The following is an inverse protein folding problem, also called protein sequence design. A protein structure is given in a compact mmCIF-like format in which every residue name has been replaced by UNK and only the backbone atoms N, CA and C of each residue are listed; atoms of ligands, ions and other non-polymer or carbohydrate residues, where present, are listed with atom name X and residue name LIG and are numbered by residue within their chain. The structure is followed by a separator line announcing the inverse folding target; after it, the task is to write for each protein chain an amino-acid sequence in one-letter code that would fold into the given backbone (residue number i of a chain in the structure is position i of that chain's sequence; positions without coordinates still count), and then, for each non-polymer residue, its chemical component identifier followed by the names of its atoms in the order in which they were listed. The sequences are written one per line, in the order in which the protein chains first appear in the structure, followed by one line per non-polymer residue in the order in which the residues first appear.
data_IF_718649115961
#
_entry.id   IF_718649115961
#
_cell.length_a   1.000
_cell.length_b   1.000
_cell.length_c   1.000
_cell.angle_alpha   90.00
_cell.angle_beta   90.00
_cell.angle_gamma   90.00
#
_symmetry.space_group_name_H-M   'P 1'
#
loop_
_entity.id
_entity.type
_entity.pdbx_description
1 polymer ?
#
# COMPACT_ATOMS: atom_id res chain seq x y z
N UNK A 1 -0.72 -10.26 16.74
CA UNK A 1 -0.76 -9.02 16.09
C UNK A 1 1.38 -8.84 15.24
N UNK A 2 1.71 -8.17 16.16
CA UNK A 2 3.39 -8.13 15.94
C UNK A 2 3.78 -9.89 15.23
N UNK A 3 3.85 -10.34 16.57
CA UNK A 3 3.91 -11.68 15.45
C UNK A 3 3.97 -12.67 14.70
N UNK A 4 2.60 -12.44 14.22
CA UNK A 4 2.14 -12.42 12.84
C UNK A 4 3.09 -11.68 11.88
N UNK A 5 2.70 -10.41 11.84
CA UNK A 5 3.80 -9.35 11.01
C UNK A 5 5.20 -9.72 11.23
N UNK A 6 5.92 -10.18 11.90
CA UNK A 6 7.18 -10.31 11.83
C UNK A 6 7.67 -12.13 11.17
N UNK A 7 6.49 -12.93 11.34
CA UNK A 7 6.45 -14.07 10.44
C UNK A 7 6.49 -13.76 8.99
N UNK A 8 5.30 -13.17 8.40
CA UNK A 8 4.42 -13.54 7.72
C UNK A 8 4.70 -12.01 6.70
N UNK A 9 5.93 -10.85 6.94
CA UNK A 9 5.89 -9.83 6.80
C UNK A 9 4.25 -9.10 6.18
N UNK A 10 3.57 -9.30 6.60
CA UNK A 10 2.10 -8.58 6.74
C UNK A 10 1.22 -9.30 7.58
N UNK A 11 0.00 -8.33 7.19
CA UNK A 11 -1.19 -8.89 8.29
C UNK A 11 -2.47 -8.31 7.69
N UNK A 12 -3.53 -8.80 7.64
CA UNK A 12 -5.18 -8.16 7.59
C UNK A 12 -5.59 -7.50 9.18
N UNK A 13 -5.89 -6.37 9.01
CA UNK A 13 -6.62 -6.39 10.74
C UNK A 13 -8.14 -5.72 9.87
N UNK A 14 -9.02 -6.65 10.64
CA UNK A 14 -10.31 -6.51 10.12
C UNK A 14 -10.81 -5.73 10.93
N UNK A 15 -12.16 -4.83 10.46
CA UNK A 15 -12.69 -3.20 11.52
C UNK A 15 -11.58 -2.46 11.64
N UNK A 16 -10.39 -2.45 11.21
CA UNK A 16 -9.62 -1.51 11.72
C UNK A 16 -10.30 0.15 11.80
N UNK A 17 -10.99 0.47 11.10
CA UNK A 17 -11.43 1.75 10.53
C UNK A 17 -12.61 1.60 10.94
N UNK A 18 -13.86 2.45 11.94
CA UNK A 18 -15.32 2.56 11.61
C UNK A 18 -16.01 2.82 10.33
N UNK A 19 -16.89 2.24 9.87
CA UNK A 19 -17.98 2.43 8.59
C UNK A 19 -18.07 3.69 8.52
N UNK A 20 -18.03 4.47 9.42
CA UNK A 20 -18.02 5.67 9.34
C UNK A 20 -17.26 6.61 8.55
N UNK A 21 -16.16 6.52 8.80
CA UNK A 21 -14.44 7.35 8.11
C UNK A 21 -14.23 6.85 6.49
N UNK A 22 -14.79 5.10 6.60
CA UNK A 22 -14.20 4.40 5.43
C UNK A 22 -15.84 5.03 4.60
N UNK A 23 -16.81 5.38 5.12
CA UNK A 23 -17.73 5.86 3.85
C UNK A 23 -17.39 7.08 3.72
N UNK A 24 -17.18 8.15 4.30
CA UNK A 24 -16.99 9.33 4.23
C UNK A 24 -15.78 9.66 3.54
N UNK A 25 -14.29 8.82 3.48
CA UNK A 25 -13.72 8.32 2.26
C UNK A 25 -14.09 8.16 1.27
N UNK A 26 -14.86 7.19 0.92
CA UNK A 26 -15.44 6.50 -0.56
C UNK A 26 -16.08 7.29 -0.72
N UNK A 27 -17.18 8.39 -0.46
CA UNK A 27 -18.06 9.36 -0.62
C UNK A 27 -16.89 10.72 -1.49
N UNK A 28 -15.90 10.89 -0.75
CA UNK A 28 -14.92 11.40 -0.86
C UNK A 28 -13.98 11.75 -2.38
N UNK A 29 -13.84 10.31 -2.54
CA UNK A 29 -12.71 10.29 -3.52
C UNK A 29 -13.98 9.71 -4.59
N UNK A 30 -15.08 9.12 -4.83
CA UNK A 30 -16.39 9.09 -5.76
C UNK A 30 -16.60 10.47 -6.26
N UNK A 31 -16.32 11.53 -5.06
CA UNK A 31 -16.87 12.91 -5.77
C UNK A 31 -15.43 13.55 -6.71
N UNK A 32 -14.69 13.21 -6.40
CA UNK A 32 -13.18 13.47 -6.70
C UNK A 32 -12.64 12.86 -8.14
N UNK A 33 -13.11 11.52 -8.37
CA UNK A 33 -12.45 10.69 -9.14
C UNK A 33 -12.44 11.65 -10.79
N UNK A 34 -13.97 11.97 -11.27
CA UNK A 34 -14.11 12.35 -12.14
C UNK A 34 -13.18 13.44 -12.83
N UNK A 35 -12.38 14.06 -12.17
CA UNK A 35 -11.07 15.26 -12.47
C UNK A 35 -9.68 14.17 -12.74
N UNK A 36 -9.82 13.13 -12.78
CA UNK A 36 -8.41 12.24 -13.20
C UNK A 36 -8.75 11.58 -13.80
N UNK A 37 -8.57 11.52 -15.56
CA UNK A 37 -8.25 10.46 -16.44
C UNK A 37 -7.66 8.89 -16.22
N UNK A 38 -7.93 8.08 -16.36
CA UNK A 38 -7.78 6.55 -16.34
C UNK A 38 -5.75 6.65 -16.63
N UNK A 39 -5.36 6.34 -15.92
CA UNK A 39 -3.71 5.86 -16.91
C UNK A 39 -2.87 7.11 -17.24
N UNK A 40 -2.97 8.14 -16.32
CA UNK A 40 -2.67 9.60 -16.36
C UNK A 40 -1.66 9.73 -15.08
N UNK A 41 -1.46 8.96 -14.26
CA UNK A 41 -0.45 8.72 -12.96
C UNK A 41 0.74 7.91 -13.47
N UNK A 42 2.34 9.14 -13.41
CA UNK A 42 3.39 7.92 -13.77
C UNK A 42 4.27 7.94 -13.10
N UNK A 43 3.63 7.89 -11.73
CA UNK A 43 4.88 8.29 -10.52
C UNK A 43 6.20 9.72 -11.00
N UNK A 44 6.15 9.75 -11.98
CA UNK A 44 7.50 10.62 -12.26
C UNK A 44 8.47 10.06 -12.66
N UNK A 45 7.77 8.71 -13.10
CA UNK A 45 9.17 7.73 -13.98
C UNK A 45 8.85 6.81 -15.57
N UNK A 46 7.88 8.41 -15.92
CA UNK A 46 7.47 8.17 -17.75
C UNK A 46 6.69 6.49 -17.67
N UNK A 47 7.19 6.06 -18.84
CA UNK A 47 7.27 4.88 -19.71
C UNK A 47 7.00 3.89 -18.55
N UNK A 48 7.97 3.99 -17.63
CA UNK A 48 8.10 2.48 -16.54
C UNK A 48 6.81 2.44 -15.72
N UNK A 49 6.65 3.96 -14.85
CA UNK A 49 5.74 4.46 -13.89
C UNK A 49 4.15 4.45 -14.45
N UNK A 50 3.86 4.26 -15.87
CA UNK A 50 2.89 4.69 -16.44
C UNK A 50 2.85 2.75 -16.65
N UNK A 51 3.36 1.98 -17.20
CA UNK A 51 3.10 0.59 -17.24
C UNK A 51 2.64 -0.23 -15.98
N UNK A 52 3.68 0.59 -14.71
CA UNK A 52 3.38 0.06 -13.13
C UNK A 52 2.21 0.20 -12.80
N UNK A 53 1.56 1.48 -13.03
CA UNK A 53 0.03 2.16 -12.73
C UNK A 53 -0.87 1.62 -13.00
N UNK A 54 -0.73 1.28 -14.36
CA UNK A 54 -1.93 0.25 -15.51
C UNK A 54 -2.99 2.04 -16.07
N UNK A 55 -3.01 1.57 -17.50
CA UNK A 55 -3.64 2.18 -18.47
C UNK A 55 -4.95 2.42 -18.06
N UNK A 56 -5.72 1.78 -17.08
CA UNK A 56 -7.21 1.79 -16.69
C UNK A 56 -7.81 1.63 -15.17
N UNK A 57 -6.29 2.86 -14.90
CA UNK A 57 -6.48 2.72 -13.52
C UNK A 57 -6.21 4.25 -13.54
N UNK A 58 -7.81 5.07 -12.08
CA UNK A 58 -7.30 6.14 -11.44
C UNK A 58 -6.80 6.16 -10.18
N UNK A 59 -5.73 6.97 -10.13
CA UNK A 59 -4.73 6.92 -9.26
C UNK A 59 -5.01 8.89 -9.04
N UNK A 60 -4.86 9.17 -7.56
CA UNK A 60 -4.69 10.74 -7.16
C UNK A 60 -4.40 10.29 -5.44
N UNK A 61 -3.88 11.44 -5.27
CA UNK A 61 -2.72 12.10 -4.10
C UNK A 61 -3.88 12.78 -2.98
N UNK A 62 -3.29 13.60 -1.90
CA UNK A 62 -3.33 14.63 -1.30
C UNK A 62 -5.00 14.07 -0.58
N UNK A 63 -5.26 13.14 0.09
CA UNK A 63 -6.32 12.82 1.15
C UNK A 63 -6.78 13.87 1.82
N UNK A 64 -5.85 14.50 2.68
CA UNK A 64 -6.49 15.31 3.45
C UNK A 64 -7.30 16.50 2.59
N UNK A 65 -6.93 16.91 1.07
CA UNK A 65 -8.11 17.59 0.75
C UNK A 65 -9.35 17.24 0.17
N UNK A 66 -9.70 15.70 0.65
CA UNK A 66 -10.56 15.26 0.43
C UNK A 66 -11.90 15.31 1.30
N UNK A 67 -11.18 15.12 2.68
CA UNK A 67 -12.32 14.43 3.45
C UNK A 67 -11.59 14.76 5.21
N UNK A 68 -11.78 15.29 6.35
CA UNK A 68 -11.34 15.00 7.37
C UNK A 68 -11.01 13.41 8.06
N UNK A 69 -12.07 12.55 7.32
CA UNK A 69 -12.14 11.09 7.42
C UNK A 69 -10.45 10.82 7.65
N UNK A 70 -9.68 11.63 6.54
CA UNK A 70 -8.57 10.77 6.07
C UNK A 70 -7.69 11.21 7.54
N UNK A 71 -7.47 12.27 8.19
CA UNK A 71 -6.88 12.37 9.52
C UNK A 71 -7.36 11.26 10.49
N UNK A 72 -8.15 11.21 10.87
CA UNK A 72 -9.02 9.85 11.66
C UNK A 72 -7.85 8.86 11.43
N UNK A 73 -8.01 8.42 9.74
CA UNK A 73 -7.20 6.99 9.43
C UNK A 73 -6.18 7.12 10.17
N UNK A 74 -4.97 8.45 9.68
CA UNK A 74 -3.73 8.78 10.54
C UNK A 74 -3.93 8.61 11.67
N UNK A 75 -4.68 8.85 12.61
CA UNK A 75 -4.61 8.87 14.28
C UNK A 75 -4.83 7.91 14.77
N UNK A 76 -5.35 6.87 13.47
CA UNK A 76 -5.81 5.35 14.14
C UNK A 76 -4.62 4.85 15.26
N UNK A 77 -5.23 4.75 16.71
CA UNK A 77 -3.86 4.09 17.38
C UNK A 77 -3.56 2.43 16.96
N UNK A 78 -4.29 1.70 16.35
CA UNK A 78 -3.74 -0.09 15.99
C UNK A 78 -2.92 0.20 15.11
N UNK A 79 -2.67 1.72 13.97
CA UNK A 79 -1.89 2.15 13.08
C UNK A 79 -0.93 2.53 13.53
N UNK A 80 -0.70 3.83 14.59
CA UNK A 80 0.44 4.03 14.99
C UNK A 80 0.96 3.08 16.16
N UNK A 81 0.59 1.69 16.22
CA UNK A 81 0.89 0.87 17.01
C UNK A 81 1.95 0.56 16.64
N UNK A 82 1.50 -0.48 15.18
CA UNK A 82 2.06 -1.20 14.05
C UNK A 82 3.36 -0.24 13.91
N UNK A 83 3.19 1.19 13.43
CA UNK A 83 4.38 1.93 13.17
C UNK A 83 5.32 2.02 14.09
N UNK A 84 4.80 2.40 15.56
CA UNK A 84 5.77 2.28 16.39
C UNK A 84 6.97 1.17 16.64
N UNK A 85 6.20 -0.25 16.53
CA UNK A 85 6.78 -1.10 17.45
C UNK A 85 7.82 -1.74 15.46
N UNK A 86 7.28 -1.03 14.56
CA UNK A 86 8.19 -1.29 13.33
C UNK A 86 9.40 -0.20 12.92
N UNK A 87 9.30 1.18 13.10
CA UNK A 87 9.95 2.07 12.43
C UNK A 87 10.86 2.75 13.63
N UNK A 88 10.55 3.24 14.96
CA UNK A 88 11.13 3.81 15.82
C UNK A 88 12.27 2.94 16.45
N UNK A 89 12.30 1.99 16.65
CA UNK A 89 13.56 0.97 16.97
C UNK A 89 14.75 1.77 16.06
N UNK A 90 14.32 2.23 15.27
CA UNK A 90 15.31 2.66 13.83
C UNK A 90 15.75 4.22 13.37
N UNK A 91 14.27 4.56 14.14
CA UNK A 91 14.51 6.37 14.07
C UNK A 91 13.99 7.47 15.22
N UNK A 92 14.62 8.13 15.37
CA UNK A 92 13.83 9.57 16.29
C UNK A 92 12.36 9.67 15.53
N UNK A 93 11.55 9.69 14.96
CA UNK A 93 10.18 9.86 14.56
C UNK A 93 9.69 9.49 12.96
N UNK A 94 8.76 8.94 12.62
CA UNK A 94 8.01 8.78 11.27
C UNK A 94 6.98 9.62 11.04
N UNK A 95 6.74 9.96 9.55
CA UNK A 95 5.69 10.26 9.02
C UNK A 95 5.48 9.64 7.55
N UNK A 96 3.72 10.01 7.03
CA UNK A 96 3.66 9.31 6.24
C UNK A 96 4.24 10.11 4.91
N UNK A 97 4.39 9.09 4.22
CA UNK A 97 5.17 9.84 2.84
C UNK A 97 4.15 9.82 1.87
N UNK A 98 3.42 9.23 1.49
CA UNK A 98 2.44 9.50 0.43
C UNK A 98 1.03 8.37 1.19
N UNK A 99 -0.26 9.17 0.82
CA UNK A 99 -1.12 8.72 0.69
C UNK A 99 -2.14 8.55 -0.54
N UNK A 100 -2.48 7.55 -0.99
CA UNK A 100 -3.62 7.80 -2.27
C UNK A 100 -4.98 7.40 -2.38
N UNK A 101 -5.74 7.63 -3.17
CA UNK A 101 -6.46 6.41 -3.67
C UNK A 101 -6.46 5.87 -5.03
N UNK A 102 -6.98 4.40 -5.12
CA UNK A 102 -6.59 3.70 -6.29
C UNK A 102 -8.01 3.52 -7.21
N UNK A 103 -8.65 3.22 -8.03
CA UNK A 103 -9.64 3.09 -8.65
C UNK A 103 -9.00 2.28 -9.68
N UNK A 104 -9.30 0.75 -9.79
CA UNK A 104 -8.11 -0.10 -10.61
C UNK A 104 -9.29 -0.47 -11.76
N UNK A 105 -9.68 -0.38 -12.80
CA UNK A 105 -10.33 -0.58 -13.88
C UNK A 105 -10.27 -1.79 -14.31
N UNK A 106 -11.88 -2.52 -15.09
CA UNK A 106 -11.59 -3.54 -15.75
C UNK A 106 -10.38 -3.63 -16.29
N UNK A 107 -10.12 -5.15 -16.47
CA UNK A 107 -9.80 -5.64 -17.17
C UNK A 107 -7.47 -5.18 -17.11
N UNK A 108 -6.99 -4.05 -16.24
CA UNK A 108 -5.83 -4.43 -15.92
C UNK A 108 -5.16 -5.08 -15.41
N UNK A 109 -4.08 -4.93 -15.74
CA UNK A 109 -2.99 -6.03 -15.67
C UNK A 109 -2.53 -6.26 -13.46
N UNK A 110 -2.16 -7.25 -13.99
CA UNK A 110 -1.56 -7.48 -12.30
C UNK A 110 -0.49 -6.61 -12.48
N UNK A 111 0.26 -6.00 -11.39
CA UNK A 111 1.51 -5.50 -11.01
C UNK A 111 2.59 -6.80 -10.83
N UNK A 112 3.62 -6.26 -11.32
CA UNK A 112 4.73 -6.97 -11.37
C UNK A 112 5.05 -7.57 -9.87
N UNK A 113 5.50 -8.48 -8.69
CA UNK A 113 5.65 -8.53 -7.51
C UNK A 113 7.26 -7.70 -7.52
N UNK A 114 6.86 -6.81 -6.11
CA UNK A 114 7.89 -5.46 -6.17
C UNK A 114 8.19 -5.56 -4.58
N UNK A 115 8.77 -4.66 -4.19
CA UNK A 115 8.94 -4.16 -2.52
C UNK A 115 8.72 -2.64 -2.25
N UNK A 116 7.69 -1.98 -1.46
CA UNK A 116 8.00 -0.84 -1.81
C UNK A 116 8.80 0.33 -1.12
N UNK A 117 9.83 -0.38 -0.13
CA UNK A 117 11.35 -0.10 0.36
C UNK A 117 12.29 0.16 -1.19
N UNK A 118 11.63 -0.40 -2.52
CA UNK A 118 12.77 -0.07 -3.51
C UNK A 118 12.46 1.27 -4.26
N UNK A 119 11.44 2.11 -3.41
CA UNK A 119 11.45 3.42 -3.47
C UNK A 119 12.48 4.75 -3.19
N UNK A 120 13.30 3.60 -2.29
CA UNK A 120 14.96 3.74 -1.22
C UNK A 120 15.79 3.08 -1.95
N UNK A 121 16.09 2.72 -3.43
CA UNK A 121 16.97 1.45 -4.13
C UNK A 121 18.13 1.94 -3.89
N UNK A 122 18.67 3.22 -3.46
CA UNK A 122 20.38 3.01 -3.41
C UNK A 122 20.60 2.65 -1.74
N UNK A 123 19.47 2.80 -1.19
CA UNK A 123 19.92 2.74 0.60
C UNK A 123 19.41 0.87 0.79
N UNK A 124 18.52 0.29 0.03
CA UNK A 124 18.19 -0.95 0.03
C UNK A 124 19.31 -1.33 -0.31
N UNK A 125 20.06 -1.51 -1.83
CA UNK A 125 20.83 -2.50 -2.58
C UNK A 125 22.26 -2.23 -1.99
N UNK A 126 22.23 -1.22 -0.85
CA UNK A 126 23.93 -0.94 -0.06
C UNK A 126 23.73 -1.58 0.96
N UNK A 127 22.93 -1.77 1.64
CA UNK A 127 22.42 -2.65 3.28
C UNK A 127 22.47 -3.91 3.05
N UNK A 128 21.63 -4.50 1.88
CA UNK A 128 20.89 -5.95 1.82
C UNK A 128 22.02 -7.13 2.43
N UNK A 129 21.30 -8.40 2.72
CA UNK A 129 20.58 -8.09 3.32
C UNK A 129 19.52 -8.28 4.61
N UNK A 130 20.52 -6.57 5.64
CA UNK A 130 21.07 -6.07 6.48
C UNK A 130 20.00 -5.28 6.16
N UNK A 131 18.85 -4.92 6.24
CA UNK A 131 17.99 -3.52 5.75
C UNK A 131 17.35 -3.44 6.75
N UNK A 132 16.91 -2.53 7.42
CA UNK A 132 16.05 -1.87 8.37
C UNK A 132 14.78 -1.59 7.96
N UNK A 133 13.76 -1.98 8.79
CA UNK A 133 12.17 -1.26 8.05
C UNK A 133 12.36 0.39 8.21
N UNK A 134 12.15 0.73 6.83
CA UNK A 134 12.33 2.18 6.62
C UNK A 134 10.70 2.89 6.47
N UNK A 135 9.83 1.60 6.25
CA UNK A 135 8.75 2.28 5.36
C UNK A 135 7.91 0.85 6.21
N UNK A 136 6.43 1.57 5.78
CA UNK A 136 5.39 0.52 6.02
C UNK A 136 4.24 1.09 5.59
N UNK A 137 3.68 -0.30 4.68
CA UNK A 137 2.15 0.52 3.88
C UNK A 137 1.23 -0.52 4.45
N UNK A 138 0.22 0.22 4.35
CA UNK A 138 -1.39 -0.24 4.63
C UNK A 138 -2.24 0.18 3.60
N UNK A 139 -2.44 -0.91 2.65
CA UNK A 139 -3.41 -1.06 1.39
C UNK A 139 -5.43 -1.01 2.65
N UNK A 140 -5.75 -0.22 2.57
CA UNK A 140 -6.97 -0.23 3.34
C UNK A 140 -8.10 -0.42 1.94
N UNK A 141 -9.23 -1.17 2.40
CA UNK A 141 -10.43 -1.67 1.77
C UNK A 141 -11.52 -0.28 1.77
N UNK A 142 -11.68 0.53 1.10
CA UNK A 142 -12.98 1.61 0.66
C UNK A 142 -14.11 0.71 0.46
N UNK A 143 -13.94 -0.52 -0.74
CA UNK A 143 -15.00 -1.23 -1.25
C UNK A 143 -14.45 -3.06 -0.85
N UNK A 144 -14.82 -3.63 -0.90
CA UNK A 144 -14.71 -5.06 -1.57
C UNK A 144 -13.87 -5.48 -2.72
N UNK A 145 -12.58 -5.92 -2.16
CA UNK A 145 -11.41 -6.58 -2.73
C UNK A 145 -11.50 -7.81 -2.30
N UNK A 146 -12.07 -8.83 -3.55
CA UNK A 146 -11.26 -10.02 -3.63
C UNK A 146 -10.40 -10.45 -4.49
N UNK A 147 -10.38 -12.04 -4.79
CA UNK A 147 -9.31 -12.17 -5.74
C UNK A 147 -9.92 -12.52 -6.79
N UNK A 148 -10.73 -11.94 -7.54
CA UNK A 148 -11.76 -12.47 -8.79
C UNK A 148 -11.32 -10.91 -9.28
N UNK A 149 -11.58 -9.52 -8.22
CA UNK A 149 -11.64 -8.14 -8.39
C UNK A 149 -10.05 -8.01 -8.71
N UNK A 150 -8.97 -8.75 -8.53
CA UNK A 150 -7.49 -8.32 -8.45
C UNK A 150 -7.61 -7.88 -7.21
N UNK A 151 -7.91 -8.58 -6.30
CA UNK A 151 -6.93 -8.24 -5.00
C UNK A 151 -5.31 -8.30 -4.57
N UNK A 152 -4.91 -7.27 -3.60
CA UNK A 152 -3.34 -7.36 -3.76
C UNK A 152 -2.72 -9.25 -3.44
N UNK A 153 -2.20 -9.22 -4.63
CA UNK A 153 -1.19 -10.69 -4.14
C UNK A 153 -0.13 -10.35 -3.68
N UNK A 154 0.13 -11.08 -2.52
CA UNK A 154 1.14 -11.38 -1.45
C UNK A 154 2.03 -12.32 -1.14
N UNK A 155 3.41 -12.36 -0.65
CA UNK A 155 3.91 -13.62 -0.53
C UNK A 155 5.01 -13.72 0.87
N UNK A 156 4.22 -14.13 1.38
CA UNK A 156 4.34 -14.17 3.27
C UNK A 156 5.60 -14.69 3.20
N UNK A 157 6.34 -14.29 4.56
CA UNK A 157 7.52 -14.13 4.66
C UNK A 157 8.88 -13.91 3.38
N UNK A 158 8.71 -13.24 2.25
CA UNK A 158 9.29 -13.10 1.26
C UNK A 158 10.21 -11.37 1.78
N UNK A 159 9.90 -10.91 3.16
CA UNK A 159 10.53 -9.93 4.31
C UNK A 159 12.03 -10.61 4.30
N UNK A 160 12.22 -11.56 4.40
CA UNK A 160 13.63 -12.53 5.24
C UNK A 160 14.19 -13.49 4.17
N UNK A 161 13.89 -12.91 2.46
CA UNK A 161 14.45 -13.50 1.54
C UNK A 161 16.05 -12.59 1.90
N UNK A 162 17.44 -13.67 1.48
CA UNK A 162 18.92 -12.69 2.16
C UNK A 162 18.79 -12.58 0.42
N UNK A 163 18.15 -13.18 -0.43
CA UNK A 163 18.21 -12.49 -2.07
C UNK A 163 17.87 -11.46 -2.42
N UNK A 164 18.38 -10.72 -2.30
CA UNK A 164 17.84 -8.86 -3.19
C UNK A 164 17.30 -9.42 -4.59
N UNK A 165 16.96 -9.98 -5.64
CA UNK A 165 17.09 -10.08 -6.86
C UNK A 165 15.49 -11.24 -6.21
N UNK A 166 14.22 -10.84 -6.81
CA UNK A 166 13.04 -11.41 -6.35
C UNK A 166 12.06 -11.83 -7.75
N UNK A 167 12.87 -11.22 -9.29
CA UNK A 167 12.99 -11.66 -10.20
C UNK A 167 12.49 -13.13 -10.87
N UNK A 168 12.18 -14.01 -10.04
CA UNK A 168 11.52 -15.23 -10.35
C UNK A 168 9.67 -15.33 -9.97
N UNK A 169 9.02 -15.99 -10.41
CA UNK A 169 8.01 -16.66 -10.15
C UNK A 169 7.82 -17.12 -8.75
N UNK A 170 7.02 -16.51 -7.86
CA UNK A 170 6.64 -17.13 -6.60
C UNK A 170 5.21 -17.57 -6.65
N UNK A 171 4.71 -18.14 -5.58
CA UNK A 171 3.64 -17.98 -5.20
C UNK A 171 2.78 -17.15 -3.85
N UNK A 172 1.89 -16.60 -4.43
CA UNK A 172 1.60 -15.59 -3.78
C UNK A 172 0.05 -15.96 -3.25
N UNK A 173 -0.64 -15.45 -2.02
CA UNK A 173 -1.78 -15.39 -1.82
C UNK A 173 -2.64 -14.18 -2.34
N UNK A 174 -3.72 -14.41 -2.34
CA UNK A 174 -4.63 -12.76 -2.73
C UNK A 174 -4.85 -12.04 -0.97
N UNK A 175 -4.53 -10.93 -0.91
CA UNK A 175 -5.44 -10.08 0.06
C UNK A 175 -6.47 -9.21 -0.01
N UNK A 176 -7.50 -10.08 0.58
CA UNK A 176 -8.79 -9.72 0.37
C UNK A 176 -9.31 -8.51 1.17
N UNK A 177 -9.74 -7.34 1.15
CA UNK A 177 -10.07 -6.69 1.57
C UNK A 177 -11.86 -6.17 1.96
N UNK A 178 -11.92 -5.53 3.28
CA UNK A 178 -13.51 -4.99 3.26
C UNK A 178 -13.75 -3.58 3.59
N UNK A 179 -14.88 -2.94 3.21
CA UNK A 179 -15.03 -1.81 4.11
C UNK A 179 -15.09 -1.76 5.67
#
# INVERSE_FOLDING_TARGET
MMDAFRRDGGLIVEGMFNRATIDAMTAAADRRMPEFPPGSATQGMGAAGAAFVGANTVRFSSLPLLDDAYLDILDNEVYAAIADAVLLPHCGSYWVNTGQIMYIGPGEAAQVLHRDADNWWEYVRSAWPNVVDITISAMIGLEEVTEELGATRVVPGSHTWENLDYRVEHESVPAELGP
#
